data_IF_521462423028
#
_entry.id   IF_521462423028
#
_cell.length_a   1.000
_cell.length_b   1.000
_cell.length_c   1.000
_cell.angle_alpha   90.00
_cell.angle_beta   90.00
_cell.angle_gamma   90.00
#
_symmetry.space_group_name_H-M   'P 1'
#
loop_
_entity.id
_entity.type
_entity.pdbx_description
1 polymer ?
#
# COMPACT_ATOMS: atom_id res chain seq x y z
N UNK A 1 2.49 8.25 11.74
CA UNK A 1 2.97 8.04 10.11
C UNK A 1 3.68 9.45 9.92
N UNK A 2 4.62 9.38 9.07
CA UNK A 2 5.40 10.70 8.88
C UNK A 2 4.56 11.31 8.42
N UNK A 3 4.86 12.62 8.34
CA UNK A 3 4.07 13.68 7.79
C UNK A 3 4.75 13.86 6.32
N UNK A 4 5.41 13.95 6.41
CA UNK A 4 6.07 14.18 4.24
C UNK A 4 5.44 12.93 3.56
N UNK A 5 5.57 12.22 4.27
CA UNK A 5 4.49 11.05 3.28
C UNK A 5 3.42 11.13 3.34
N UNK A 6 2.78 11.43 4.56
CA UNK A 6 1.26 11.82 4.37
C UNK A 6 1.14 12.45 3.41
N UNK A 7 1.51 13.73 3.41
CA UNK A 7 1.32 15.19 2.50
C UNK A 7 1.83 14.72 1.01
N UNK A 8 2.74 13.88 -0.01
CA UNK A 8 3.34 13.42 -0.53
C UNK A 8 1.99 11.77 -1.62
N UNK A 9 1.29 11.30 -0.52
CA UNK A 9 0.60 10.75 -0.84
C UNK A 9 -0.63 10.67 -1.03
N UNK A 10 -1.06 11.84 -0.02
CA UNK A 10 -2.54 12.77 -0.55
C UNK A 10 -2.48 13.78 -1.50
N UNK A 11 -1.32 14.34 -1.87
CA UNK A 11 -0.92 15.23 -3.25
C UNK A 11 -0.58 13.75 -4.45
N UNK A 12 -0.49 13.07 -4.14
CA UNK A 12 -0.42 11.86 -5.35
C UNK A 12 -1.96 11.61 -5.78
N UNK A 13 -2.87 10.92 -4.64
CA UNK A 13 -4.03 10.72 -4.34
C UNK A 13 -5.14 11.75 -4.97
N UNK A 14 -4.81 12.68 -4.69
CA UNK A 14 -5.79 13.89 -4.70
C UNK A 14 -7.17 13.74 -3.41
N UNK A 15 -6.63 13.00 -2.47
CA UNK A 15 -7.84 12.62 -1.60
C UNK A 15 -8.63 11.43 -1.99
N UNK A 16 -8.40 10.61 -2.65
CA UNK A 16 -9.40 9.93 -3.42
C UNK A 16 -8.82 8.63 -3.24
N UNK A 17 -9.50 6.96 -3.21
CA UNK A 17 -9.43 5.84 -3.68
C UNK A 17 -8.27 5.09 -4.76
N UNK A 18 -6.60 5.23 -4.80
CA UNK A 18 -6.02 4.95 -5.80
C UNK A 18 -6.55 3.54 -6.50
N UNK A 19 -7.60 2.56 -6.02
CA UNK A 19 -8.12 1.74 -6.14
C UNK A 19 -9.05 2.11 -6.89
N UNK A 20 -10.48 2.49 -6.80
CA UNK A 20 -11.74 2.61 -7.39
C UNK A 20 -11.96 4.27 -7.38
N UNK A 21 -11.27 5.22 -7.33
CA UNK A 21 -11.61 6.32 -7.40
C UNK A 21 -12.65 6.70 -6.35
N UNK A 22 -12.95 6.57 -5.06
CA UNK A 22 -14.33 7.16 -4.38
C UNK A 22 -13.51 7.53 -3.48
N UNK A 23 -14.30 8.83 -3.11
CA UNK A 23 -13.77 9.97 -1.67
C UNK A 23 -14.66 9.16 -0.04
N UNK A 24 -14.78 8.06 -0.52
CA UNK A 24 -15.65 7.80 0.83
C UNK A 24 -15.24 7.37 1.73
N UNK A 25 -14.71 7.69 3.00
CA UNK A 25 -14.23 7.39 4.07
C UNK A 25 -12.43 6.89 3.44
N UNK A 26 -11.90 7.77 3.03
CA UNK A 26 -10.40 7.00 2.83
C UNK A 26 -9.85 7.19 3.72
N UNK A 27 -9.11 6.06 3.80
CA UNK A 27 -7.76 6.03 4.65
C UNK A 27 -6.29 5.92 4.06
N UNK A 28 -5.59 5.89 4.92
CA UNK A 28 -4.31 5.67 4.56
C UNK A 28 -3.91 4.10 4.83
N UNK A 29 -3.30 3.40 4.25
CA UNK A 29 -3.01 1.85 4.03
C UNK A 29 -1.59 1.45 3.92
N UNK A 30 -1.19 0.91 5.09
CA UNK A 30 0.47 0.22 4.44
C UNK A 30 0.25 -0.84 3.69
N UNK A 31 0.76 -0.92 2.39
CA UNK A 31 0.33 -1.96 1.61
C UNK A 31 2.06 -3.16 2.29
N UNK A 32 2.48 -3.05 2.98
CA UNK A 32 3.17 -3.88 3.76
C UNK A 32 3.17 -3.01 5.59
N UNK A 33 2.29 -4.70 5.92
CA UNK A 33 1.65 -4.46 7.00
C UNK A 33 2.05 -5.69 8.27
N UNK A 34 1.87 -5.65 9.03
CA UNK A 34 2.29 -7.24 10.59
C UNK A 34 2.72 -6.38 11.18
N UNK A 35 3.70 -7.41 12.82
CA UNK A 35 4.01 -6.72 13.65
C UNK A 35 4.95 -5.59 13.48
N UNK A 36 5.71 -4.59 13.77
CA UNK A 36 6.46 -3.86 13.52
C UNK A 36 6.59 -3.48 12.15
N UNK A 37 6.14 -3.89 10.83
CA UNK A 37 6.54 -3.94 9.88
C UNK A 37 6.16 -2.15 9.32
N UNK A 38 4.66 -1.91 9.56
CA UNK A 38 4.46 -0.72 9.07
C UNK A 38 5.51 0.13 8.77
N UNK A 39 5.75 0.49 10.24
CA UNK A 39 6.69 2.10 10.21
C UNK A 39 8.35 1.79 9.81
N UNK A 40 8.53 0.53 9.75
CA UNK A 40 9.82 0.09 9.07
C UNK A 40 10.08 0.09 7.66
N UNK A 41 8.95 0.20 7.29
CA UNK A 41 9.20 -0.16 5.43
C UNK A 41 8.10 0.75 4.73
N UNK A 42 8.05 1.94 6.04
CA UNK A 42 7.36 3.23 4.96
C UNK A 42 7.63 3.71 4.51
N UNK A 43 7.09 4.02 3.35
CA UNK A 43 7.60 5.44 2.18
C UNK A 43 6.53 5.73 1.36
N UNK A 44 6.90 6.59 0.59
CA UNK A 44 5.98 7.15 -0.17
C UNK A 44 5.15 5.98 -1.10
N UNK A 45 5.67 4.89 -1.30
CA UNK A 45 5.34 4.29 -2.26
C UNK A 45 4.43 2.71 -1.96
N UNK A 46 4.72 2.89 -0.73
CA UNK A 46 4.37 1.50 0.28
C UNK A 46 2.99 1.69 1.37
N UNK A 47 2.35 3.48 1.05
CA UNK A 47 1.49 3.91 1.37
C UNK A 47 0.48 4.36 0.35
N UNK A 48 -0.61 3.86 0.60
CA UNK A 48 -1.76 4.17 -0.88
C UNK A 48 -3.08 4.58 0.40
N UNK A 49 -3.94 5.60 -0.53
CA UNK A 49 -5.36 6.12 0.06
C UNK A 49 -6.09 4.84 -0.20
N UNK A 50 -7.03 4.49 0.40
CA UNK A 50 -8.24 3.51 0.02
C UNK A 50 -9.47 4.14 0.77
N UNK A 51 -10.50 3.72 -0.08
CA UNK A 51 -11.90 3.67 0.26
C UNK A 51 -12.24 2.98 0.99
N UNK A 52 -13.00 3.63 1.89
CA UNK A 52 -13.79 2.35 3.35
C UNK A 52 -13.96 0.99 2.41
N UNK A 53 -14.32 1.06 1.29
CA UNK A 53 -14.81 -0.35 0.71
C UNK A 53 -13.57 -1.14 0.33
N UNK A 54 -12.57 -0.39 0.00
CA UNK A 54 -11.35 -1.44 -0.51
C UNK A 54 -10.88 -1.69 0.71
N UNK A 55 -10.71 -0.70 1.42
CA UNK A 55 -9.91 -1.00 3.28
C UNK A 55 -10.72 -2.08 3.84
N UNK A 56 -11.54 -1.50 4.47
CA UNK A 56 -12.39 -2.80 4.96
C UNK A 56 -13.37 -3.07 4.80
N UNK A 57 -14.34 -2.86 3.32
CA UNK A 57 -15.63 -3.76 3.05
C UNK A 57 -15.08 -5.27 2.91
N UNK A 58 -16.04 -6.05 2.29
CA UNK A 58 -15.81 -7.28 2.12
C UNK A 58 -14.33 -8.02 0.92
N UNK A 59 -14.42 -7.16 0.03
CA UNK A 59 -13.41 -7.76 -0.13
C UNK A 59 -12.60 -6.28 -0.58
N UNK A 60 -12.10 -5.58 0.83
CA UNK A 60 -11.36 -4.84 0.87
C UNK A 60 -10.18 -5.18 1.36
N UNK A 61 -9.17 -4.98 1.28
CA UNK A 61 -7.00 -5.28 2.14
C UNK A 61 -7.73 -5.98 3.36
N UNK A 62 -8.79 -5.57 4.44
CA UNK A 62 -8.96 -6.21 5.85
C UNK A 62 -10.03 -6.84 5.68
N UNK A 63 -10.73 -7.05 4.44
CA UNK A 63 -12.27 -7.44 5.01
C UNK A 63 -11.94 -9.13 4.49
N UNK A 64 -12.96 -10.02 4.64
CA UNK A 64 -13.37 -11.53 4.88
C UNK A 64 -12.58 -12.11 3.35
N UNK A 65 -12.53 -11.51 2.43
CA UNK A 65 -12.74 -12.00 1.02
C UNK A 65 -11.77 -10.68 0.47
N UNK A 66 -10.53 -10.32 1.37
CA UNK A 66 -9.59 -9.09 0.51
C UNK A 66 -8.19 -9.69 0.06
N UNK A 67 -8.01 -10.65 0.50
CA UNK A 67 -6.90 -11.34 0.03
C UNK A 67 -6.13 -11.21 -1.49
N UNK A 68 -7.67 -10.98 -2.74
CA UNK A 68 -6.86 -11.12 -3.99
C UNK A 68 -6.52 -8.97 -4.43
N UNK A 69 -7.07 -8.71 -3.77
CA UNK A 69 -7.01 -6.96 -3.35
C UNK A 69 -5.20 -6.66 -3.01
N UNK A 70 -5.34 -7.45 -1.32
CA UNK A 70 -3.92 -7.20 -0.50
C UNK A 70 -2.92 -7.87 -1.80
N UNK A 71 -2.94 -8.89 -2.42
CA UNK A 71 -2.09 -9.17 -3.12
C UNK A 71 -1.41 -8.66 -4.48
N UNK A 72 -2.81 -7.98 -5.09
CA UNK A 72 -2.52 -7.26 -5.94
C UNK A 72 -1.70 -5.82 -5.71
N UNK A 73 -2.25 -5.30 -4.58
CA UNK A 73 -1.85 -4.49 -4.21
C UNK A 73 0.31 -4.39 -4.03
N UNK A 74 -0.01 -5.74 -3.17
CA UNK A 74 1.92 -6.17 -3.16
C UNK A 74 2.59 -6.12 -3.98
N UNK A 75 1.89 -6.92 -4.96
CA UNK A 75 2.71 -7.01 -6.50
C UNK A 75 2.85 -5.50 -7.34
N UNK A 76 1.84 -5.02 -7.54
CA UNK A 76 2.04 -3.47 -7.95
C UNK A 76 2.93 -2.31 -7.06
N UNK A 77 3.38 -2.70 -6.11
CA UNK A 77 3.94 -2.28 -5.07
C UNK A 77 5.86 -2.89 -5.45
N UNK A 78 5.86 -4.26 -5.69
CA UNK A 78 7.64 -4.84 -5.66
C UNK A 78 7.43 -4.49 -7.16
N UNK A 79 6.65 -3.98 -8.57
CA UNK A 79 6.65 -3.96 -9.70
C UNK A 79 7.61 -2.58 -10.03
N UNK A 80 6.87 -1.82 -9.00
CA UNK A 80 7.46 -0.33 -8.94
C UNK A 80 8.78 -0.78 -8.54
N UNK A 81 9.42 -1.07 -7.10
CA UNK A 81 10.63 -1.05 -6.72
C UNK A 81 11.50 -1.84 -8.18
N UNK A 82 11.36 -2.43 -8.56
CA UNK A 82 11.81 -3.37 -9.72
C UNK A 82 11.83 -2.25 -11.03
N UNK A 83 10.58 -1.07 -11.21
CA UNK A 83 11.13 -0.34 -11.56
C UNK A 83 12.02 0.85 -11.63
N UNK A 84 12.20 0.70 -10.56
CA UNK A 84 13.38 1.89 -10.06
C UNK A 84 14.50 1.46 -9.98
N UNK A 85 14.91 0.13 -10.31
CA UNK A 85 15.90 -0.28 -10.25
C UNK A 85 16.94 -1.01 -8.59
N UNK A 86 15.74 -1.47 -8.28
CA UNK A 86 16.63 -2.40 -7.25
C UNK A 86 16.33 -3.70 -7.74
N UNK A 87 17.31 -4.56 -7.22
CA UNK A 87 17.98 -5.83 -7.65
C UNK A 87 16.84 -6.71 -6.59
N UNK A 88 17.09 -8.10 -6.76
CA UNK A 88 15.85 -9.07 -6.43
C UNK A 88 15.98 -8.91 -5.06
N UNK A 89 16.93 -8.86 -4.26
CA UNK A 89 17.37 -8.96 -2.52
C UNK A 89 17.11 -7.96 -1.84
N UNK A 90 17.34 -6.74 -2.76
CA UNK A 90 16.91 -5.03 -2.37
C UNK A 90 15.57 -5.13 -2.37
N UNK A 91 14.58 -6.00 -3.28
CA UNK A 91 13.13 -5.68 -3.76
C UNK A 91 12.42 -6.66 -2.41
N UNK A 92 13.07 -7.96 -2.10
CA UNK A 92 12.81 -8.39 -0.89
C UNK A 92 12.87 -7.93 0.45
N UNK A 93 13.79 -7.60 0.71
CA UNK A 93 14.13 -6.77 1.76
C UNK A 93 12.88 -5.54 1.84
N UNK A 94 12.79 -4.23 0.83
CA UNK A 94 11.70 -3.59 1.08
C UNK A 94 10.26 -3.91 1.23
N UNK A 95 9.83 -5.19 0.88
CA UNK A 95 8.73 -6.03 0.60
C UNK A 95 8.97 -6.51 2.33
N UNK A 96 9.57 -6.63 2.99
CA UNK A 96 8.99 -7.14 4.49
C UNK A 96 9.83 -8.81 4.58
N UNK A 97 10.96 -8.85 3.35
CA UNK A 97 11.40 -10.00 3.17
C UNK A 97 11.21 -10.99 2.40
N UNK A 98 10.24 -10.88 1.88
CA UNK A 98 9.16 -11.79 1.08
C UNK A 98 9.08 -11.36 -0.20
N UNK A 99 9.22 -12.23 -1.25
CA UNK A 99 8.41 -12.04 -2.88
C UNK A 99 7.13 -12.14 -3.22
N UNK A 100 6.14 -11.39 -3.77
CA UNK A 100 5.33 -11.86 -4.20
C UNK A 100 4.28 -12.04 -5.51
#
# INVERSE_FOLDING_TARGET
>A
MDKKIVEKVLKRSKGLCEVCGSAYLVELHHIIYGRGKRKQYENEFSVIVLCWYCHRGTKGVHGRDGRKLDLYLKRKLQKKYFSMGHNENEVREMMGGKLY
#
